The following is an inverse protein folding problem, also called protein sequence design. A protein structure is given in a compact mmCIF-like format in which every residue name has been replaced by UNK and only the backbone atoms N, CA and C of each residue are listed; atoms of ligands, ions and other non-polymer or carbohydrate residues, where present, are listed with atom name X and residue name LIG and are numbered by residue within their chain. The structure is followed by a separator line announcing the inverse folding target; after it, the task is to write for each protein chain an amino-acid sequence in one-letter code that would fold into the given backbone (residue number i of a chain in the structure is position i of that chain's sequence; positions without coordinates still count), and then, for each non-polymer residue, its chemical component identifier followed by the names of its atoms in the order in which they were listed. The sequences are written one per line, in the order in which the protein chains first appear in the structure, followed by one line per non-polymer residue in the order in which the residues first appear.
data_IF_926666838227
#
_entry.id   IF_926666838227
#
_cell.length_a   1.000
_cell.length_b   1.000
_cell.length_c   1.000
_cell.angle_alpha   90.00
_cell.angle_beta   90.00
_cell.angle_gamma   90.00
#
_symmetry.space_group_name_H-M   'P 1'
#
loop_
_entity.id
_entity.type
_entity.pdbx_description
1 polymer ?
#
# COMPACT_ATOMS: atom_id res chain seq x y z
N UNK A 1 11.26 14.00 1.94
CA UNK A 1 9.69 15.65 2.44
C UNK A 1 9.63 15.26 3.48
N UNK A 2 9.63 16.03 4.60
CA UNK A 2 9.40 15.84 6.25
C UNK A 2 7.88 15.94 5.99
N UNK A 3 7.09 14.60 6.68
CA UNK A 3 5.70 14.96 6.41
C UNK A 3 5.29 15.49 7.86
N UNK A 4 4.22 16.23 7.84
CA UNK A 4 3.78 16.66 8.90
C UNK A 4 3.58 15.82 10.22
N UNK A 5 3.20 16.14 11.62
CA UNK A 5 3.14 15.07 12.60
C UNK A 5 2.12 14.44 12.29
N UNK A 6 0.85 14.95 12.30
CA UNK A 6 -0.48 14.57 12.16
C UNK A 6 -1.00 13.90 11.15
N UNK A 7 -0.21 13.65 9.87
CA UNK A 7 -0.25 12.98 8.62
C UNK A 7 0.33 11.49 8.85
N UNK A 8 1.62 11.45 9.94
CA UNK A 8 2.43 10.29 9.93
C UNK A 8 1.38 9.81 10.82
N UNK A 9 0.72 10.62 12.24
CA UNK A 9 -0.79 10.03 13.29
C UNK A 9 -1.39 9.00 12.61
N UNK A 10 -1.88 9.82 11.30
CA UNK A 10 -2.94 9.39 9.99
C UNK A 10 -2.35 7.92 9.81
N UNK A 11 -1.57 8.04 9.11
CA UNK A 11 -1.32 6.71 8.33
C UNK A 11 -0.53 5.66 9.95
N UNK A 12 0.40 5.60 10.78
CA UNK A 12 -0.03 5.02 11.74
C UNK A 12 -1.09 4.84 12.62
N UNK A 13 -1.92 5.07 12.31
CA UNK A 13 -3.12 4.86 12.97
C UNK A 13 -3.73 3.35 12.21
N UNK A 14 -3.17 3.14 11.31
CA UNK A 14 -3.75 2.03 10.24
C UNK A 14 -2.54 0.88 10.53
N UNK A 15 -1.80 0.82 11.22
CA UNK A 15 -0.79 -0.23 11.11
C UNK A 15 -1.32 -0.82 11.95
N UNK A 16 -1.39 -2.68 11.58
CA UNK A 16 -2.00 -3.47 12.05
C UNK A 16 -3.58 -3.55 11.67
N UNK A 17 -4.06 -2.96 11.35
CA UNK A 17 -5.85 -3.11 10.74
C UNK A 17 -6.01 -3.96 9.83
N UNK A 18 -6.93 -4.83 9.57
CA UNK A 18 -7.61 -5.54 8.53
C UNK A 18 -8.87 -4.83 8.31
N UNK A 19 -9.38 -4.49 7.76
CA UNK A 19 -10.98 -4.09 7.22
C UNK A 19 -11.49 -5.72 6.09
N UNK A 20 -12.38 -6.36 6.75
CA UNK A 20 -13.14 -7.03 6.41
C UNK A 20 -14.43 -7.14 5.49
N UNK A 21 -14.32 -7.29 4.44
CA UNK A 21 -15.71 -7.52 3.51
C UNK A 21 -16.78 -8.78 3.72
N UNK A 22 -18.16 -8.43 3.52
CA UNK A 22 -18.93 -9.63 3.26
C UNK A 22 -18.71 -10.97 2.66
N UNK A 23 -18.19 -10.43 1.45
CA UNK A 23 -17.66 -11.33 0.18
C UNK A 23 -16.21 -12.36 0.87
N UNK A 24 -15.91 -12.19 1.87
CA UNK A 24 -14.52 -12.68 2.49
C UNK A 24 -12.91 -11.97 1.77
N UNK A 25 -13.24 -10.83 1.01
CA UNK A 25 -11.65 -10.13 0.88
C UNK A 25 -11.72 -9.27 2.00
N UNK A 26 -10.47 -8.81 2.20
CA UNK A 26 -9.41 -7.76 3.11
C UNK A 26 -8.59 -7.22 2.90
N UNK A 27 -8.95 -5.87 3.19
CA UNK A 27 -7.68 -4.65 3.50
C UNK A 27 -7.01 -5.16 4.37
N UNK A 28 -5.73 -5.16 4.08
CA UNK A 28 -4.61 -5.09 4.82
C UNK A 28 -4.06 -3.80 4.93
N UNK A 29 -3.16 -3.43 6.69
CA UNK A 29 -2.51 -1.83 6.58
C UNK A 29 -1.10 -2.60 7.14
N UNK A 30 -0.15 -2.45 6.82
CA UNK A 30 1.29 -2.38 8.02
C UNK A 30 2.07 -1.56 7.48
N UNK A 31 2.21 -0.45 8.72
CA UNK A 31 2.85 0.81 8.73
C UNK A 31 3.81 0.82 9.65
N UNK A 32 4.90 1.46 9.41
CA UNK A 32 6.16 1.34 10.65
C UNK A 32 6.62 2.47 10.54
N UNK A 33 7.12 3.34 11.65
CA UNK A 33 8.30 4.14 11.87
C UNK A 33 9.75 3.69 11.18
N UNK A 34 10.83 3.98 10.24
CA UNK A 34 11.90 3.63 9.95
C UNK A 34 12.76 5.35 10.20
N UNK A 35 14.03 5.03 10.31
CA UNK A 35 14.84 6.01 10.03
C UNK A 35 14.77 6.62 8.77
N UNK A 36 14.58 8.30 8.18
CA UNK A 36 14.70 8.70 7.10
C UNK A 36 16.01 8.42 6.37
N UNK A 37 15.83 7.62 4.91
CA UNK A 37 16.95 7.04 4.23
C UNK A 37 16.63 7.51 2.83
N UNK A 38 17.64 7.97 2.05
CA UNK A 38 17.37 8.14 0.70
C UNK A 38 16.34 7.73 0.12
N UNK A 39 16.19 6.67 0.20
CA UNK A 39 14.88 6.15 -0.66
C UNK A 39 13.73 6.28 0.35
N UNK A 40 13.79 6.68 1.35
CA UNK A 40 12.47 6.44 2.41
C UNK A 40 12.69 7.92 3.09
N UNK A 41 12.82 9.28 2.12
CA UNK A 41 12.90 10.79 2.63
C UNK A 41 11.65 11.17 3.48
N UNK A 42 10.48 9.93 3.82
CA UNK A 42 9.91 10.88 4.89
C UNK A 42 9.38 10.01 6.29
N UNK A 43 10.33 8.33 6.07
CA UNK A 43 10.92 8.08 7.72
C UNK A 43 9.39 7.15 8.10
N UNK A 44 8.56 7.05 7.13
CA UNK A 44 7.59 5.69 7.47
C UNK A 44 7.85 4.72 6.30
N UNK A 45 7.59 3.56 6.56
CA UNK A 45 7.22 2.24 5.49
C UNK A 45 5.94 1.59 6.02
N UNK A 46 5.55 1.83 4.07
CA UNK A 46 3.64 1.17 5.00
C UNK A 46 3.66 -0.10 3.08
N UNK A 47 2.79 -1.24 4.02
CA UNK A 47 2.42 -1.86 2.42
C UNK A 47 0.83 -2.03 2.85
N UNK A 48 0.42 -1.53 2.21
CA UNK A 48 -1.54 -1.40 2.11
C UNK A 48 -1.90 -2.37 0.94
N UNK A 49 -2.13 -3.51 1.24
CA UNK A 49 -2.84 -4.63 0.62
C UNK A 49 -4.70 -4.55 0.47
N UNK A 50 -5.36 -5.32 -0.91
CA UNK A 50 -6.61 -5.87 -0.57
C UNK A 50 -5.86 -7.18 -1.57
N UNK A 51 -6.62 -8.07 -0.34
CA UNK A 51 -6.77 -9.23 -0.76
C UNK A 51 -7.98 -10.12 -1.32
N UNK A 52 -8.35 -11.49 -2.12
CA UNK A 52 -9.71 -12.00 -2.51
C UNK A 52 -9.72 -12.81 -1.29
N UNK A 53 -11.13 -13.44 -1.44
CA UNK A 53 -11.21 -14.04 -0.23
C UNK A 53 -10.30 -15.86 -0.27
N UNK A 54 -9.77 -15.92 -1.49
CA UNK A 54 -8.73 -17.02 -1.25
C UNK A 54 -7.68 -16.82 -0.88
N UNK A 55 -7.22 -15.43 -0.59
CA UNK A 55 -5.63 -14.85 0.00
C UNK A 55 -4.98 -14.40 -1.14
N UNK A 56 -5.56 -14.27 -1.97
CA UNK A 56 -4.30 -13.78 -3.28
C UNK A 56 -4.57 -12.69 -2.65
N UNK A 57 -3.40 -11.65 -3.21
CA UNK A 57 -2.78 -10.41 -3.27
C UNK A 57 -3.58 -9.58 -5.05
N UNK A 58 -4.62 -8.69 -4.54
CA UNK A 58 -5.38 -8.40 -5.92
C UNK A 58 -4.73 -6.92 -6.24
N UNK A 59 -4.42 -6.01 -5.10
CA UNK A 59 -4.03 -4.53 -5.14
C UNK A 59 -2.76 -4.28 -3.63
N UNK A 60 -1.17 -3.54 -4.14
CA UNK A 60 -1.16 -3.23 -3.24
C UNK A 60 -0.13 -1.94 -3.29
N UNK A 61 0.00 -1.00 -1.92
CA UNK A 61 0.64 -0.42 -2.44
C UNK A 61 2.32 -0.42 -1.32
N UNK A 62 3.25 0.09 -1.75
CA UNK A 62 4.20 -0.67 -1.24
C UNK A 62 5.41 0.24 -1.23
N UNK A 63 6.13 0.36 0.01
CA UNK A 63 7.55 0.97 -0.22
C UNK A 63 8.58 0.44 0.78
N UNK A 64 8.07 -0.67 1.79
CA UNK A 64 8.43 -1.54 2.42
C UNK A 64 9.32 -2.20 2.07
N UNK A 65 8.94 -2.90 0.51
CA UNK A 65 10.32 -4.02 -0.21
C UNK A 65 10.51 -3.07 -1.32
N UNK A 66 11.77 -3.48 -1.63
CA UNK A 66 12.86 -3.15 -2.66
C UNK A 66 12.29 -3.83 -4.39
N UNK A 67 11.97 -2.87 -4.94
CA UNK A 67 11.46 -3.71 -6.01
C UNK A 67 12.99 -4.40 -6.74
N UNK A 68 13.10 -5.94 -6.90
CA UNK A 68 14.52 -6.17 -7.38
C UNK A 68 15.01 -5.41 -8.48
N UNK A 69 15.84 -5.03 -8.93
CA UNK A 69 16.47 -4.57 -9.95
C UNK A 69 16.35 -5.60 -11.49
N UNK A 70 16.05 -5.28 -12.15
CA UNK A 70 16.05 -6.52 -13.44
C UNK A 70 16.75 -5.55 -13.86
N UNK A 71 18.24 -5.14 -13.82
CA UNK A 71 19.25 -4.05 -14.40
C UNK A 71 20.75 -4.90 -14.72
N UNK A 72 21.56 -5.30 -15.75
CA UNK A 72 22.97 -5.12 -14.65
C UNK A 72 23.83 -4.24 -14.64
N UNK A 73 25.04 -4.55 -14.37
CA UNK A 73 25.67 -4.11 -13.29
C UNK A 73 26.23 -2.32 -13.40
N UNK A 74 25.44 -2.05 -14.54
CA UNK A 74 25.22 -0.09 -14.77
C UNK A 74 24.66 0.27 -14.62
N UNK A 75 23.61 -0.32 -14.35
CA UNK A 75 22.30 0.71 -14.39
C UNK A 75 21.85 1.05 -12.81
N UNK A 76 21.69 2.42 -12.94
CA UNK A 76 21.32 3.17 -12.09
C UNK A 76 20.34 2.96 -10.97
N UNK A 77 20.28 2.53 -9.69
CA UNK A 77 19.03 1.86 -8.78
C UNK A 77 17.97 2.90 -9.40
N UNK A 78 16.69 2.69 -9.54
CA UNK A 78 15.96 3.59 -9.52
C UNK A 78 15.78 3.50 -7.95
N UNK A 79 15.47 4.96 -7.40
CA UNK A 79 15.72 5.26 -6.36
C UNK A 79 13.98 4.92 -5.28
N UNK A 80 13.04 5.13 -6.40
CA UNK A 80 11.46 4.80 -6.49
C UNK A 80 11.16 3.79 -5.57
N UNK A 81 11.49 4.21 -4.18
CA UNK A 81 10.75 2.92 -2.84
C UNK A 81 9.49 2.77 -3.55
N UNK A 82 8.51 3.78 -3.29
CA UNK A 82 6.99 3.61 -3.43
C UNK A 82 6.62 3.28 -4.95
N UNK A 83 5.60 2.10 -4.73
CA UNK A 83 5.34 0.88 -5.98
C UNK A 83 3.83 0.60 -5.67
N UNK A 84 2.96 0.22 -6.63
CA UNK A 84 2.07 -0.23 -6.71
C UNK A 84 2.31 -1.43 -7.96
N UNK A 85 0.89 -2.09 -7.12
CA UNK A 85 0.83 -3.48 -7.61
C UNK A 85 -0.91 -3.51 -8.54
N UNK A 86 -1.14 -3.22 -9.60
CA UNK A 86 -3.13 -3.88 -10.17
C UNK A 86 -3.26 -5.65 -10.09
N UNK A 87 -2.14 -6.10 -10.08
CA UNK A 87 -2.80 -7.45 -10.16
C UNK A 87 -1.66 -8.63 -8.99
N UNK A 88 -1.58 -9.71 -8.89
CA UNK A 88 -0.57 -10.28 -8.40
C UNK A 88 0.18 -10.83 -8.98
N UNK A 89 0.13 -10.38 -10.61
CA UNK A 89 1.41 -10.63 -11.34
C UNK A 89 2.12 -9.73 -12.11
N UNK A 90 1.72 -8.26 -11.61
CA UNK A 90 2.20 -6.85 -11.88
C UNK A 90 3.77 -6.89 -11.17
N UNK A 91 4.57 -6.34 -12.13
CA UNK A 91 6.03 -6.13 -11.73
C UNK A 91 5.94 -5.20 -10.40
N UNK A 92 5.04 -4.25 -10.46
CA UNK A 92 5.32 -3.30 -9.84
C UNK A 92 5.47 -1.91 -10.58
N UNK A 93 4.85 -0.67 -10.33
CA UNK A 93 4.83 0.28 -10.91
C UNK A 93 5.27 1.83 -9.92
N UNK A 94 6.33 2.56 -10.65
CA UNK A 94 6.24 3.56 -9.16
C UNK A 94 5.00 4.29 -8.73
N UNK A 95 5.00 4.36 -7.73
CA UNK A 95 4.08 5.71 -7.02
C UNK A 95 4.70 6.68 -6.85
N UNK A 96 4.16 8.15 -7.25
CA UNK A 96 4.68 8.86 -6.97
C UNK A 96 3.84 9.85 -5.73
N UNK A 97 4.46 9.19 -4.45
CA UNK A 97 3.95 9.83 -3.13
C UNK A 97 4.28 11.38 -2.92
N UNK A 98 2.57 11.59 -2.74
CA UNK A 98 2.68 13.23 -2.36
C UNK A 98 1.69 13.29 -1.30
N UNK A 99 1.23 12.54 -0.61
CA UNK A 99 0.95 12.72 0.81
C UNK A 99 0.06 11.87 1.42
N UNK A 100 0.08 11.02 2.38
CA UNK A 100 -0.60 10.50 3.14
C UNK A 100 -1.82 10.14 2.79
N UNK A 101 -2.76 11.31 2.68
CA UNK A 101 -4.04 11.80 2.47
C UNK A 101 -4.57 11.03 1.06
N UNK A 102 -3.49 11.70 0.08
CA UNK A 102 -3.62 10.83 -1.27
C UNK A 102 -3.17 9.93 -1.22
N UNK A 103 -1.82 8.88 -0.83
CA UNK A 103 -2.23 7.66 -0.93
C UNK A 103 -2.94 6.72 -0.02
N UNK A 104 -4.02 7.33 1.11
CA UNK A 104 -5.28 6.39 1.69
C UNK A 104 -5.91 6.35 0.35
N UNK A 105 -6.25 7.68 -0.27
CA UNK A 105 -7.31 8.04 -1.00
C UNK A 105 -7.21 7.10 -2.47
N UNK A 106 -6.18 7.07 -2.72
CA UNK A 106 -5.66 6.15 -4.12
C UNK A 106 -5.36 5.04 -4.16
N UNK A 107 -5.57 4.39 -2.44
CA UNK A 107 -5.45 2.95 -2.22
C UNK A 107 -6.92 2.74 -1.67
N UNK A 108 -8.12 3.45 -1.17
CA UNK A 108 -9.04 2.89 -1.42
C UNK A 108 -9.95 3.16 -2.69
N UNK A 109 -9.47 4.18 -3.40
CA UNK A 109 -10.17 3.98 -4.82
C UNK A 109 -9.99 2.96 -5.60
N UNK A 110 -8.69 2.78 -5.69
CA UNK A 110 -8.66 1.41 -6.66
C UNK A 110 -8.97 0.11 -6.25
N UNK A 111 -9.31 -0.13 -4.54
CA UNK A 111 -9.49 -1.35 -4.07
C UNK A 111 -10.93 -1.35 -4.03
N UNK A 112 -11.76 -0.19 -4.10
CA UNK A 112 -13.48 -0.02 -4.93
C UNK A 112 -13.41 -0.49 -5.72
N UNK A 113 -12.87 0.18 -7.04
CA UNK A 113 -12.93 -0.26 -8.18
C UNK A 113 -12.79 -1.76 -8.63
N UNK A 114 -11.48 -2.14 -7.56
CA UNK A 114 -11.52 -3.90 -8.51
C UNK A 114 -12.31 -4.55 -7.34
N UNK A 115 -13.06 -4.29 -6.47
CA UNK A 115 -13.93 -4.95 -6.09
C UNK A 115 -15.51 -4.79 -7.01
N UNK A 116 -16.51 -3.45 -6.95
CA UNK A 116 -16.96 -3.32 -7.79
C UNK A 116 -16.37 -4.17 -9.34
N UNK A 117 -15.72 -4.48 -10.02
CA UNK A 117 -15.32 -5.13 -11.05
C UNK A 117 -15.80 -6.30 -10.59
N UNK A 118 -15.70 -6.96 -9.22
CA UNK A 118 -15.89 -8.35 -9.07
C UNK A 118 -17.11 -8.27 -8.76
N UNK A 119 -18.17 -7.08 -8.69
CA UNK A 119 -19.85 -7.08 -8.30
C UNK A 119 -19.96 -6.99 -6.68
N UNK A 120 -18.82 -7.11 -6.08
CA UNK A 120 -18.84 -6.84 -4.80
C UNK A 120 -18.91 -4.93 -4.24
N UNK A 121 -19.80 -4.92 -3.07
CA UNK A 121 -19.77 -3.59 -2.51
C UNK A 121 -18.98 -3.57 -1.59
N UNK A 122 -18.32 -1.64 -1.46
CA UNK A 122 -17.40 -1.59 -0.54
C UNK A 122 -18.07 -1.04 0.69
N UNK A 123 -18.09 -2.07 1.22
CA UNK A 123 -18.77 -2.02 2.93
C UNK A 123 -17.89 -3.04 3.84
N UNK A 124 -17.17 -2.00 4.61
CA UNK A 124 -16.94 -3.13 5.80
C UNK A 124 -17.38 -4.06 6.38
N UNK A 125 -17.64 -4.93 6.88
CA UNK A 125 -18.25 -5.19 8.20
C UNK A 125 -17.76 -5.74 9.22
N UNK A 126 -16.22 -5.65 9.51
CA UNK A 126 -15.85 -6.41 10.70
C UNK A 126 -14.50 -5.26 10.43
N UNK A 127 -13.85 -5.11 11.36
CA UNK A 127 -12.06 -3.89 11.46
C UNK A 127 -11.50 -4.72 12.46
N UNK A 128 -10.52 -5.70 12.29
CA UNK A 128 -9.50 -5.99 13.54
C UNK A 128 -8.36 -5.21 13.40
N UNK A 129 -7.73 -5.30 14.99
CA UNK A 129 -6.18 -5.00 14.77
C UNK A 129 -5.26 -6.12 15.35
N UNK A 130 -4.06 -6.57 14.26
CA UNK A 130 -3.98 -7.62 14.37
C UNK A 130 -2.13 -7.87 15.51
#
# INVERSE_FOLDING_TARGET
MKLPEYALELLLAYDGRVHFFASGHTLRFEVRLIEMAVRTPHGIAYSLTLHSPGGTRLLGFDNAHPVPHRGGRYVKPKLEADHWHRTATDEGRPYDFISVEKLLEDFFREAERILNEQGVAFEIVDDQED
#
